data_IF_511781800093
#
_entry.id   IF_511781800093
#
_cell.length_a   1.000
_cell.length_b   1.000
_cell.length_c   1.000
_cell.angle_alpha   90.00
_cell.angle_beta   90.00
_cell.angle_gamma   90.00
#
_symmetry.space_group_name_H-M   'P 1'
#
loop_
_entity.id
_entity.type
_entity.pdbx_description
1 polymer ?
#
# COMPACT_ATOMS: atom_id res chain seq x y z
N UNK A 1 30.97 61.90 -8.08
CA UNK A 1 30.36 61.62 -6.36
C UNK A 1 29.62 59.94 -7.10
N UNK A 2 29.85 59.01 -6.44
CA UNK A 2 29.18 57.61 -6.60
C UNK A 2 28.15 57.82 -5.27
N UNK A 3 26.86 57.38 -6.14
CA UNK A 3 25.82 57.57 -5.44
C UNK A 3 25.62 55.62 -4.53
N UNK A 4 25.30 55.33 -3.78
CA UNK A 4 25.12 54.02 -3.01
C UNK A 4 23.68 53.21 -3.62
N UNK A 5 24.43 52.54 -4.11
CA UNK A 5 23.22 51.17 -4.46
C UNK A 5 21.79 51.40 -4.29
N UNK A 6 20.74 51.87 -4.82
CA UNK A 6 19.59 51.74 -4.51
C UNK A 6 19.25 50.10 -3.69
N UNK A 7 18.73 50.50 -2.76
CA UNK A 7 17.98 49.27 -1.67
C UNK A 7 16.88 48.79 -2.86
N UNK A 8 17.14 47.52 -3.53
CA UNK A 8 16.37 46.75 -4.26
C UNK A 8 15.06 45.64 -3.39
N UNK A 9 14.05 46.59 -3.73
CA UNK A 9 12.71 45.05 -2.80
C UNK A 9 12.72 44.29 -3.41
N UNK A 10 12.66 43.57 -2.39
CA UNK A 10 12.25 42.32 -2.34
C UNK A 10 10.98 41.45 -3.55
N UNK A 11 11.47 40.73 -4.64
CA UNK A 11 10.70 40.35 -5.49
C UNK A 11 9.75 39.59 -5.08
N UNK A 12 8.13 39.73 -5.10
CA UNK A 12 6.81 38.92 -3.91
C UNK A 12 7.41 37.88 -4.82
N UNK A 13 7.38 36.76 -4.32
CA UNK A 13 6.97 35.41 -5.14
C UNK A 13 5.87 35.00 -5.59
N UNK A 14 5.69 34.74 -7.37
CA UNK A 14 4.19 34.54 -7.84
C UNK A 14 3.82 33.34 -7.19
N UNK A 15 2.34 33.45 -7.03
CA UNK A 15 1.74 32.58 -5.99
C UNK A 15 1.65 30.96 -7.02
N UNK A 16 1.68 30.51 -8.19
CA UNK A 16 2.24 29.91 -8.70
C UNK A 16 3.52 29.13 -8.15
N UNK A 17 4.46 30.05 -7.75
CA UNK A 17 5.50 29.25 -7.32
C UNK A 17 5.62 29.22 -6.19
N UNK A 18 4.95 29.71 -5.26
CA UNK A 18 4.38 29.48 -3.76
C UNK A 18 3.91 28.33 -3.73
N UNK A 19 3.15 27.63 -4.37
CA UNK A 19 2.29 27.05 -4.20
C UNK A 19 3.11 25.60 -4.41
N UNK A 20 3.51 25.38 -6.13
CA UNK A 20 4.69 24.72 -5.85
C UNK A 20 5.77 23.86 -5.14
N UNK A 21 6.02 25.35 -4.40
CA UNK A 21 7.11 24.85 -3.25
C UNK A 21 6.20 24.28 -1.90
N UNK A 22 5.43 25.00 -1.29
CA UNK A 22 4.10 24.23 -0.63
C UNK A 22 4.14 22.98 -1.22
N UNK A 23 3.60 22.33 -2.18
CA UNK A 23 3.19 20.86 -2.67
C UNK A 23 4.66 19.91 -2.13
N UNK A 24 5.92 20.73 -2.60
CA UNK A 24 7.08 19.78 -2.74
C UNK A 24 7.33 19.84 -1.85
N UNK A 25 7.17 20.54 -0.46
CA UNK A 25 7.73 20.52 0.79
C UNK A 25 6.54 19.72 1.60
N UNK A 26 5.33 19.96 1.22
CA UNK A 26 4.24 18.59 2.10
C UNK A 26 5.01 17.09 1.08
N UNK A 27 5.22 17.36 0.28
CA UNK A 27 5.34 15.72 -0.45
C UNK A 27 7.01 15.59 0.72
N UNK A 28 7.70 16.39 0.57
CA UNK A 28 9.42 15.70 1.08
C UNK A 28 9.10 15.54 2.81
N UNK A 29 7.85 16.46 3.67
CA UNK A 29 7.37 15.65 5.45
C UNK A 29 6.93 14.47 4.53
N UNK A 30 6.07 14.33 4.04
CA UNK A 30 4.99 13.21 3.61
C UNK A 30 6.27 11.80 3.82
N UNK A 31 7.36 11.88 2.69
CA UNK A 31 7.88 11.18 2.68
C UNK A 31 9.17 10.31 3.31
N UNK A 32 9.44 11.65 4.38
CA UNK A 32 9.93 11.71 5.73
C UNK A 32 9.32 10.79 6.97
N UNK A 33 7.91 11.04 6.78
CA UNK A 33 7.19 10.30 8.20
C UNK A 33 7.10 8.84 7.34
N UNK A 34 7.04 8.65 6.25
CA UNK A 34 6.68 7.17 5.62
C UNK A 34 7.79 6.14 5.91
N UNK A 35 9.13 7.22 5.55
CA UNK A 35 10.81 6.20 5.67
C UNK A 35 10.65 6.34 7.71
N UNK A 36 10.41 7.33 8.07
CA UNK A 36 10.20 7.11 9.30
C UNK A 36 9.81 5.83 10.07
N UNK A 37 8.28 5.60 9.58
CA UNK A 37 7.77 4.86 10.05
C UNK A 37 7.85 3.26 9.45
N UNK A 38 8.88 3.01 8.17
CA UNK A 38 9.45 2.09 7.73
C UNK A 38 10.52 1.75 8.32
N UNK A 39 11.11 2.60 8.80
CA UNK A 39 12.19 2.18 9.83
C UNK A 39 11.51 1.55 11.30
N UNK A 40 10.58 1.95 11.87
CA UNK A 40 9.47 1.64 12.92
C UNK A 40 9.01 -0.26 12.70
N UNK A 41 8.54 0.17 11.64
CA UNK A 41 7.69 -1.15 10.82
C UNK A 41 9.02 -2.65 11.22
N UNK A 42 10.44 -2.45 10.64
CA UNK A 42 11.45 -3.19 10.26
C UNK A 42 12.27 -3.46 11.47
N UNK A 43 12.26 -2.21 12.92
CA UNK A 43 12.59 -2.62 13.90
C UNK A 43 11.41 -3.41 14.68
N UNK A 44 10.36 -3.26 14.26
CA UNK A 44 9.16 -4.13 14.81
C UNK A 44 9.22 -5.80 14.78
N UNK A 45 9.74 -5.80 13.56
CA UNK A 45 9.67 -7.12 12.72
C UNK A 45 10.75 -8.00 13.34
N UNK A 46 12.31 -7.54 14.09
CA UNK A 46 13.41 -8.40 14.76
C UNK A 46 12.70 -8.64 15.98
N UNK A 47 11.96 -7.92 16.39
CA UNK A 47 11.27 -8.36 17.54
C UNK A 47 10.19 -8.90 18.10
N UNK A 48 9.44 -8.72 16.76
CA UNK A 48 7.84 -9.39 16.51
C UNK A 48 7.60 -9.94 15.39
N UNK A 49 8.17 -10.79 14.60
CA UNK A 49 8.09 -10.91 13.05
C UNK A 49 6.30 -11.13 12.99
N UNK A 50 5.73 -10.70 11.75
CA UNK A 50 4.45 -10.86 11.62
C UNK A 50 4.53 -12.83 11.21
N UNK A 51 3.54 -13.53 12.18
CA UNK A 51 3.11 -14.48 11.60
C UNK A 51 2.62 -14.91 10.02
N UNK A 52 3.27 -16.48 10.00
CA UNK A 52 2.61 -16.57 8.48
C UNK A 52 1.02 -16.39 8.52
N UNK A 53 0.25 -16.23 7.18
CA UNK A 53 -1.01 -15.93 7.07
C UNK A 53 -1.51 -15.05 7.98
N UNK A 54 -0.91 -13.68 8.59
CA UNK A 54 -1.50 -13.25 9.49
C UNK A 54 -1.30 -11.69 8.97
N UNK A 55 -2.69 -11.24 9.03
CA UNK A 55 -2.48 -9.84 8.20
C UNK A 55 -2.14 -8.78 8.52
N UNK A 56 -1.21 -7.97 7.70
CA UNK A 56 -0.24 -6.63 7.96
C UNK A 56 -0.89 -5.73 7.33
N UNK A 57 -1.20 -4.18 7.85
CA UNK A 57 -1.86 -3.10 7.08
C UNK A 57 -0.88 -2.61 6.29
N UNK A 58 0.62 -3.02 6.09
CA UNK A 58 1.70 -2.04 5.26
C UNK A 58 2.53 -3.18 4.96
N UNK A 59 2.98 -3.35 3.61
CA UNK A 59 4.36 -4.04 2.89
C UNK A 59 5.60 -3.75 3.44
N UNK A 60 5.57 -2.80 4.44
CA UNK A 60 6.95 -2.54 5.62
C UNK A 60 6.95 -3.16 6.63
N UNK A 61 5.53 -4.21 6.90
CA UNK A 61 5.57 -4.91 7.83
C UNK A 61 5.94 -6.16 7.67
N UNK A 62 6.25 -6.69 6.74
CA UNK A 62 6.08 -8.21 6.31
C UNK A 62 7.68 -8.19 6.05
N UNK A 63 8.06 -9.55 6.29
CA UNK A 63 9.69 -9.74 5.97
C UNK A 63 10.37 -9.18 5.03
N UNK A 64 11.04 -8.88 5.00
CA UNK A 64 12.18 -8.79 3.16
C UNK A 64 11.98 -9.94 2.36
N UNK A 65 12.38 -9.95 1.44
CA UNK A 65 12.84 -11.10 0.06
C UNK A 65 11.77 -11.78 0.23
N UNK A 66 10.04 -11.63 0.43
CA UNK A 66 9.24 -12.24 -0.98
C UNK A 66 8.80 -12.22 -1.79
N UNK A 67 8.81 -13.32 -2.34
CA UNK A 67 8.45 -13.16 -3.76
C UNK A 67 6.84 -12.76 -3.98
N UNK A 68 6.58 -12.20 -4.65
CA UNK A 68 5.24 -11.85 -5.99
C UNK A 68 4.75 -12.33 -6.97
N UNK A 69 3.93 -13.32 -6.49
CA UNK A 69 4.02 -14.15 -7.65
C UNK A 69 2.93 -13.56 -8.90
N UNK A 70 2.59 -12.43 -9.14
CA UNK A 70 2.07 -12.05 -10.21
C UNK A 70 2.78 -11.35 -11.36
N UNK A 71 2.95 -10.61 -12.68
CA UNK A 71 3.37 -10.08 -13.17
C UNK A 71 3.00 -8.47 -13.28
N UNK A 72 1.93 -7.98 -12.88
CA UNK A 72 1.38 -6.91 -12.08
C UNK A 72 1.95 -6.14 -11.06
N UNK A 73 2.52 -4.88 -10.78
CA UNK A 73 2.67 -4.77 -9.64
C UNK A 73 1.73 -4.88 -8.57
N UNK A 74 1.99 -4.83 -7.61
CA UNK A 74 1.80 -4.94 -6.04
C UNK A 74 0.36 -4.33 -5.50
N UNK A 75 -0.87 -4.37 -5.60
CA UNK A 75 -1.95 -4.09 -5.22
C UNK A 75 -1.93 -3.30 -3.90
N UNK A 76 -2.09 -1.16 -4.10
CA UNK A 76 -2.22 -0.98 -2.75
C UNK A 76 -3.77 -1.12 -2.37
N UNK A 77 -3.55 -1.06 -0.83
CA UNK A 77 -4.54 -1.38 0.14
C UNK A 77 -5.63 -0.54 -0.64
N UNK A 78 -6.93 -0.92 -0.41
CA UNK A 78 -7.82 0.11 -0.83
C UNK A 78 -8.04 -0.26 -2.34
N UNK A 79 -6.87 -1.01 -3.00
CA UNK A 79 -7.44 -1.53 -4.67
C UNK A 79 -8.94 -2.48 -4.20
N UNK A 80 -9.53 -2.69 -5.21
CA UNK A 80 -10.56 -3.70 -6.26
C UNK A 80 -9.59 -4.51 -6.91
N UNK A 81 -9.68 -5.46 -6.74
CA UNK A 81 -9.09 -7.05 -7.57
C UNK A 81 -9.81 -7.68 -8.11
N UNK A 82 -9.52 -8.39 -9.37
CA UNK A 82 -10.04 -9.79 -9.74
C UNK A 82 -9.51 -10.81 -9.43
N UNK A 83 -9.87 -11.77 -8.03
CA UNK A 83 -9.06 -12.90 -7.61
C UNK A 83 -10.27 -13.67 -8.57
N UNK A 84 -9.70 -14.89 -8.74
CA UNK A 84 -9.90 -16.53 -9.32
C UNK A 84 -9.94 -17.10 -7.97
N UNK A 85 -11.50 -17.72 -7.54
CA UNK A 85 -11.69 -18.37 -6.46
C UNK A 85 -12.47 -19.62 -7.09
N UNK A 86 -11.77 -21.10 -7.18
CA UNK A 86 -12.75 -21.83 -7.71
C UNK A 86 -13.27 -22.30 -8.76
N UNK A 87 -12.50 -21.67 -10.02
CA UNK A 87 -12.48 -21.33 -11.08
C UNK A 87 -13.71 -20.07 -11.04
N UNK A 88 -13.98 -18.98 -10.66
CA UNK A 88 -15.03 -18.22 -10.49
C UNK A 88 -14.17 -16.81 -10.05
N UNK A 89 -14.13 -15.58 -11.41
CA UNK A 89 -13.76 -15.00 -10.57
C UNK A 89 -14.94 -13.67 -10.20
N UNK A 90 -14.24 -13.10 -9.14
CA UNK A 90 -14.89 -12.16 -7.92
C UNK A 90 -14.33 -11.07 -7.45
N UNK A 91 -14.79 -10.12 -7.35
CA UNK A 91 -14.35 -8.30 -6.93
C UNK A 91 -13.69 -9.24 -5.35
N UNK A 92 -13.04 -8.38 -5.10
CA UNK A 92 -12.37 -8.28 -3.28
C UNK A 92 -11.63 -6.60 -3.53
N UNK A 93 -11.79 -6.23 -2.72
CA UNK A 93 -10.89 -5.03 -2.15
C UNK A 93 -9.94 -5.40 -1.21
N UNK A 94 -8.75 -5.12 -1.57
CA UNK A 94 -7.19 -5.36 -0.41
C UNK A 94 -7.78 -4.55 1.01
N UNK A 95 -7.63 -5.27 1.80
CA UNK A 95 -7.69 -4.54 3.09
C UNK A 95 -6.06 -4.90 3.41
N UNK A 96 -5.08 -5.35 2.76
CA UNK A 96 -4.05 -5.47 3.57
C UNK A 96 -3.13 -6.66 2.89
N UNK A 97 -1.62 -6.87 3.56
CA UNK A 97 -0.95 -8.09 3.09
C UNK A 97 -0.87 -9.02 4.16
N UNK A 98 -0.10 -10.45 3.37
CA UNK A 98 0.17 -11.53 4.12
C UNK A 98 1.84 -11.85 3.80
N UNK A 99 2.22 -12.79 4.37
CA UNK A 99 3.25 -13.78 3.41
C UNK A 99 3.07 -15.56 4.08
N UNK A 100 3.11 -16.23 3.14
CA UNK A 100 3.39 -17.81 3.86
C UNK A 100 4.57 -18.04 2.58
N UNK A 101 5.12 -18.91 3.39
CA UNK A 101 6.06 -19.94 2.51
C UNK A 101 6.89 -19.16 1.42
N UNK A 102 7.46 -17.72 2.02
CA UNK A 102 8.04 -17.00 1.04
C UNK A 102 7.44 -16.12 0.00
N UNK A 103 6.29 -16.41 -0.17
CA UNK A 103 5.42 -15.95 -0.90
C UNK A 103 4.74 -14.38 -0.17
N UNK A 104 4.45 -13.34 -1.20
CA UNK A 104 3.67 -11.85 -0.61
C UNK A 104 2.37 -12.83 -1.31
N UNK A 105 1.48 -12.39 -0.45
CA UNK A 105 0.34 -12.09 -0.02
C UNK A 105 -0.82 -11.12 -0.29
N UNK A 106 -2.04 -11.32 -0.19
CA UNK A 106 -3.24 -9.77 -0.37
C UNK A 106 -4.02 -10.21 0.85
N UNK A 107 -4.37 -9.61 1.33
CA UNK A 107 -5.13 -10.08 2.76
C UNK A 107 -6.53 -9.40 1.89
N UNK A 108 -7.90 -10.09 1.25
CA UNK A 108 -8.63 -9.23 0.71
C UNK A 108 -10.46 -9.66 1.34
N UNK A 109 -10.77 -8.88 0.91
CA UNK A 109 -12.37 -9.20 1.02
C UNK A 109 -13.37 -8.76 0.03
N UNK A 110 -14.24 -9.45 0.14
CA UNK A 110 -15.25 -9.81 -1.45
C UNK A 110 -16.18 -8.59 -1.42
N UNK A 111 -16.13 -7.49 -2.03
CA UNK A 111 -17.00 -6.59 -2.39
C UNK A 111 -18.53 -7.14 -2.79
N UNK A 112 -18.90 -8.28 -2.90
CA UNK A 112 -20.06 -8.83 -3.21
C UNK A 112 -20.41 -10.21 -1.80
N UNK A 113 -21.12 -9.30 -0.67
CA UNK A 113 -21.73 -9.93 0.38
C UNK A 113 -22.86 -10.71 -0.72
N UNK A 114 -22.55 -11.93 -1.45
CA UNK A 114 -23.66 -12.94 -1.85
C UNK A 114 -24.90 -13.26 -0.84
N UNK A 115 -25.91 -11.84 -0.77
CA UNK A 115 -26.99 -12.02 0.35
C UNK A 115 -27.27 -13.49 0.43
N UNK A 116 -26.97 -14.62 -0.29
CA UNK A 116 -27.36 -15.90 -0.09
C UNK A 116 -26.34 -17.19 0.76
N UNK A 117 -24.85 -16.14 0.92
CA UNK A 117 -23.85 -17.33 1.65
C UNK A 117 -24.73 -17.41 3.14
N UNK A 118 -25.22 -18.79 3.11
CA UNK A 118 -25.15 -19.26 4.35
C UNK A 118 -24.33 -19.64 5.39
N UNK A 119 -24.73 -19.24 6.64
CA UNK A 119 -23.63 -19.25 8.11
C UNK A 119 -22.63 -20.26 8.45
N UNK A 120 -22.87 -21.14 7.41
CA UNK A 120 -21.59 -22.34 7.34
C UNK A 120 -20.63 -21.58 6.19
N UNK A 121 -20.99 -20.99 5.64
CA UNK A 121 -19.93 -20.68 4.06
C UNK A 121 -19.35 -19.35 4.57
N UNK A 122 -18.85 -19.09 6.11
CA UNK A 122 -18.60 -18.53 6.38
C UNK A 122 -16.63 -18.47 6.13
N UNK A 123 -16.20 -17.68 5.16
CA UNK A 123 -14.85 -17.87 5.10
C UNK A 123 -13.72 -18.00 6.50
N UNK A 124 -12.95 -18.93 5.99
CA UNK A 124 -12.28 -19.10 7.00
C UNK A 124 -11.15 -17.34 7.11
N UNK A 125 -10.37 -17.18 7.81
CA UNK A 125 -9.90 -15.99 7.56
C UNK A 125 -8.94 -16.52 6.71
N UNK A 126 -8.19 -17.80 6.64
CA UNK A 126 -7.78 -18.04 4.86
C UNK A 126 -8.11 -17.79 3.66
N UNK A 127 -9.17 -17.97 3.91
CA UNK A 127 -10.59 -17.46 2.66
C UNK A 127 -10.26 -16.01 1.55
N UNK A 128 -10.19 -15.76 2.88
CA UNK A 128 -9.51 -13.86 2.26
C UNK A 128 -8.44 -13.37 1.93
N UNK A 129 -7.28 -14.82 2.15
CA UNK A 129 -5.64 -14.61 1.69
C UNK A 129 -5.90 -15.07 -0.16
N UNK A 130 -4.94 -13.81 -0.55
CA UNK A 130 -4.89 -14.44 -2.32
C UNK A 130 -3.38 -14.37 -2.22
N UNK A 131 -2.45 -15.13 -3.14
CA UNK A 131 -1.34 -14.69 -4.07
C UNK A 131 -1.91 -14.30 -5.39
N UNK A 132 -0.43 -13.95 -5.69
CA UNK A 132 -0.72 -13.19 -7.18
C UNK A 132 -0.80 -13.70 -8.48
N UNK A 133 -0.36 -15.60 -8.10
CA UNK A 133 -1.12 -16.50 -8.63
C UNK A 133 -2.63 -16.46 -9.26
N UNK A 134 -3.29 -16.24 -8.35
CA UNK A 134 -4.40 -16.03 -8.18
C UNK A 134 -5.70 -15.13 -8.54
N UNK A 135 -4.81 -13.82 -8.76
CA UNK A 135 -5.21 -12.97 -9.47
C UNK A 135 -5.08 -12.93 -10.95
N UNK A 136 -6.77 -12.71 -11.17
CA UNK A 136 -7.16 -12.85 -13.03
C UNK A 136 -6.20 -11.90 -13.25
N UNK A 137 -5.49 -12.50 -14.58
CA UNK A 137 -4.77 -11.47 -15.45
C UNK A 137 -6.05 -10.41 -16.04
N UNK A 138 -6.45 -9.28 -15.48
CA UNK A 138 -6.50 -7.89 -15.94
C UNK A 138 -6.21 -8.04 -17.45
N UNK A 139 -7.76 -8.30 -18.74
CA UNK A 139 -7.07 -8.26 -19.82
C UNK A 139 -7.73 -7.03 -20.20
#
# INVERSE_FOLDING_TARGET
MNAPAAFRPARRIPAARLARLRAANAAKRQAREDAWQARQDAAAQLTNPVPEFEAAPRLTMLPGGLHWSAQQPVPAVGTTVTVNRDGHPERAEVKGYTHAAGFLGLVTETTHHARTASRRKRSSPRAGVVFGSQLALAA
#
